data_IF_717708286525
#
_entry.id   IF_717708286525
#
_cell.length_a   1.000
_cell.length_b   1.000
_cell.length_c   1.000
_cell.angle_alpha   90.00
_cell.angle_beta   90.00
_cell.angle_gamma   90.00
#
_symmetry.space_group_name_H-M   'P 1'
#
loop_
_entity.id
_entity.type
_entity.pdbx_description
1 polymer ?
#
# COMPACT_ATOMS: atom_id res chain seq x y z
N UNK A 1 -15.33 0.35 13.26
CA UNK A 1 -15.17 0.93 14.87
C UNK A 1 -13.33 0.00 14.37
N UNK A 2 -12.57 0.87 15.12
CA UNK A 2 -11.40 0.90 14.86
C UNK A 2 -10.74 0.15 16.43
N UNK A 3 -10.19 -0.83 16.48
CA UNK A 3 -9.56 -1.63 17.38
C UNK A 3 -9.19 -0.91 18.51
N UNK A 4 -9.18 -0.66 19.77
CA UNK A 4 -8.52 -0.19 20.76
C UNK A 4 -7.45 -0.98 21.13
N UNK A 5 -5.93 -0.34 20.60
CA UNK A 5 -5.00 -0.41 21.57
C UNK A 5 -5.32 -0.72 23.16
N UNK A 6 -5.47 -1.56 23.84
CA UNK A 6 -5.70 -1.88 25.26
C UNK A 6 -3.76 -1.54 25.25
N UNK A 7 -3.15 -0.73 26.03
CA UNK A 7 -1.82 -1.35 26.64
C UNK A 7 -2.01 -1.35 28.09
N UNK A 8 -2.27 -2.79 28.57
CA UNK A 8 -2.19 -3.46 29.71
C UNK A 8 -0.36 -2.95 30.35
N UNK A 9 -0.61 -2.07 31.68
CA UNK A 9 0.28 -1.39 32.61
C UNK A 9 0.63 -2.22 33.24
N UNK A 10 1.55 -3.39 33.09
CA UNK A 10 1.59 -4.57 34.24
C UNK A 10 2.65 -4.02 35.30
N UNK A 11 2.27 -3.47 36.23
CA UNK A 11 3.43 -3.12 37.41
C UNK A 11 4.04 -4.45 38.14
N UNK A 12 5.13 -4.64 38.06
CA UNK A 12 5.66 -5.83 38.44
C UNK A 12 6.27 -6.00 39.59
N UNK A 13 5.89 -7.30 40.39
CA UNK A 13 6.27 -7.04 41.41
C UNK A 13 7.17 -8.00 41.38
N UNK A 14 8.02 -8.43 40.29
CA UNK A 14 9.38 -8.95 40.50
C UNK A 14 9.91 -8.40 38.83
N UNK A 15 10.87 -7.62 38.69
CA UNK A 15 11.73 -6.85 37.37
C UNK A 15 12.34 -7.93 36.57
N UNK A 16 12.41 -9.15 37.17
CA UNK A 16 13.74 -10.13 36.26
C UNK A 16 12.40 -10.83 35.71
N UNK A 17 11.56 -11.48 36.13
CA UNK A 17 10.11 -12.43 35.96
C UNK A 17 9.25 -11.02 34.34
N UNK A 18 9.51 -9.82 34.36
CA UNK A 18 8.67 -9.24 34.00
C UNK A 18 9.43 -8.90 32.40
N UNK A 19 10.78 -8.79 32.65
CA UNK A 19 12.00 -8.96 31.76
C UNK A 19 11.62 -9.92 30.95
N UNK A 20 12.04 -11.00 30.84
CA UNK A 20 11.98 -12.54 30.53
C UNK A 20 10.07 -12.21 30.24
N UNK A 21 9.43 -12.05 30.43
CA UNK A 21 8.46 -12.23 29.86
C UNK A 21 8.17 -11.43 28.71
N UNK A 22 8.52 -10.08 28.74
CA UNK A 22 9.07 -9.30 27.14
C UNK A 22 9.59 -9.25 26.37
N UNK A 23 11.02 -10.47 26.98
CA UNK A 23 12.06 -10.77 25.73
C UNK A 23 11.23 -12.18 24.96
N UNK A 24 9.99 -12.70 25.72
CA UNK A 24 9.53 -13.46 25.40
C UNK A 24 8.24 -12.99 24.26
N UNK A 25 7.77 -12.15 24.48
CA UNK A 25 6.60 -11.75 24.08
C UNK A 25 7.33 -10.72 22.25
N UNK A 26 8.80 -10.38 22.83
CA UNK A 26 9.74 -9.66 21.85
C UNK A 26 9.45 -10.56 20.77
N UNK A 27 10.53 -12.13 20.38
CA UNK A 27 10.62 -12.89 20.35
C UNK A 27 9.74 -13.26 19.57
N UNK A 28 8.09 -13.66 20.11
CA UNK A 28 7.06 -14.07 19.16
C UNK A 28 6.67 -13.29 18.18
N UNK A 29 6.40 -11.91 18.47
CA UNK A 29 6.15 -10.63 17.93
C UNK A 29 7.42 -10.70 16.27
N UNK A 30 8.71 -10.92 16.97
CA UNK A 30 9.45 -10.51 15.80
C UNK A 30 9.11 -12.04 14.33
N UNK A 31 9.26 -13.40 15.27
CA UNK A 31 8.66 -14.33 14.55
C UNK A 31 7.58 -14.21 12.94
N UNK A 32 6.16 -14.06 13.83
CA UNK A 32 5.02 -13.28 13.48
C UNK A 32 5.03 -12.24 12.10
N UNK A 33 5.88 -11.32 12.83
CA UNK A 33 6.50 -10.23 11.72
C UNK A 33 6.90 -11.13 10.42
N UNK A 34 8.23 -11.67 10.93
CA UNK A 34 8.75 -12.32 9.62
C UNK A 34 8.04 -13.07 8.85
N UNK A 35 7.09 -13.93 9.60
CA UNK A 35 6.38 -14.68 8.39
C UNK A 35 4.98 -14.03 7.91
N UNK A 36 4.62 -13.09 8.47
CA UNK A 36 3.59 -12.31 7.54
C UNK A 36 4.30 -11.23 6.36
N UNK A 37 6.04 -11.00 6.51
CA UNK A 37 6.47 -10.31 5.73
C UNK A 37 7.43 -11.04 4.66
N UNK A 38 7.39 -12.60 4.47
CA UNK A 38 7.34 -13.35 3.72
C UNK A 38 5.92 -13.95 2.78
N UNK A 39 4.98 -13.78 3.63
CA UNK A 39 3.98 -13.95 2.80
C UNK A 39 3.14 -12.75 2.02
N UNK A 40 3.26 -11.91 2.46
CA UNK A 40 3.30 -10.00 1.81
C UNK A 40 4.31 -10.08 0.46
N UNK A 41 5.21 -10.74 0.33
CA UNK A 41 6.16 -10.82 -1.21
C UNK A 41 5.60 -11.49 -2.03
N UNK A 42 5.03 -12.65 -1.56
CA UNK A 42 4.08 -13.73 -2.51
C UNK A 42 3.37 -13.16 -3.19
N UNK A 43 2.09 -12.76 -2.33
CA UNK A 43 1.38 -11.99 -2.69
C UNK A 43 1.57 -10.86 -3.62
N UNK A 44 2.58 -10.30 -3.26
CA UNK A 44 2.57 -9.50 -4.44
C UNK A 44 3.50 -9.62 -5.48
N UNK A 45 3.64 -10.82 -5.78
CA UNK A 45 4.23 -11.02 -6.78
C UNK A 45 3.22 -12.17 -7.60
N UNK A 46 2.98 -12.74 -7.24
CA UNK A 46 1.40 -13.32 -7.60
C UNK A 46 0.47 -12.27 -8.32
N UNK A 47 0.22 -11.09 -7.35
CA UNK A 47 -0.54 -9.94 -7.78
C UNK A 47 -0.41 -9.12 -8.68
N UNK A 48 1.33 -9.15 -9.09
CA UNK A 48 2.17 -8.31 -9.65
C UNK A 48 1.17 -8.88 -11.14
N UNK A 49 0.92 -7.58 -12.25
CA UNK A 49 0.85 -7.80 -13.42
C UNK A 49 2.07 -7.98 -14.32
N UNK A 50 1.86 -9.48 -15.08
CA UNK A 50 3.30 -9.38 -16.05
C UNK A 50 3.62 -8.60 -16.50
N UNK A 51 2.65 -7.68 -17.40
CA UNK A 51 3.12 -6.38 -17.63
C UNK A 51 2.33 -5.57 -17.83
N UNK A 52 3.27 -4.01 -17.68
CA UNK A 52 2.76 -3.21 -18.17
C UNK A 52 1.51 -3.40 -18.84
N UNK A 53 0.06 -2.99 -19.28
CA UNK A 53 -0.48 -2.83 -20.58
C UNK A 53 0.04 -1.18 -20.89
N UNK A 54 0.17 -2.11 -22.30
CA UNK A 54 0.89 -0.62 -23.76
C UNK A 54 0.06 0.45 -22.95
N UNK A 55 0.32 1.63 -22.43
CA UNK A 55 -0.34 2.97 -22.80
C UNK A 55 -1.26 2.76 -23.59
N UNK A 56 -2.47 3.30 -23.35
CA UNK A 56 -3.40 3.23 -24.66
C UNK A 56 -3.05 4.48 -25.67
N UNK A 57 -3.17 4.29 -26.78
CA UNK A 57 -2.67 5.34 -27.78
C UNK A 57 -3.16 6.26 -27.41
N UNK A 58 -3.32 7.10 -26.63
CA UNK A 58 -4.56 8.63 -26.54
C UNK A 58 -3.41 9.63 -27.17
N UNK A 59 -4.36 10.32 -27.67
CA UNK A 59 -3.61 11.52 -28.88
C UNK A 59 -2.97 12.64 -27.91
N UNK A 60 -1.64 12.88 -28.03
CA UNK A 60 -0.98 13.60 -27.26
C UNK A 60 -1.20 14.75 -27.78
N UNK A 61 -2.66 15.58 -27.72
CA UNK A 61 -2.39 17.02 -28.11
C UNK A 61 -1.15 17.65 -28.06
N UNK A 62 -0.25 18.06 -29.14
CA UNK A 62 0.31 19.33 -28.90
C UNK A 62 -0.23 20.60 -28.65
N UNK A 63 0.31 21.64 -27.77
CA UNK A 63 -0.14 22.86 -27.27
C UNK A 63 -0.96 23.71 -28.13
N UNK A 64 -0.84 23.52 -29.86
CA UNK A 64 -0.98 24.23 -30.49
C UNK A 64 -2.63 23.66 -31.24
N UNK A 65 -3.12 23.02 -30.95
CA UNK A 65 -4.15 22.57 -31.48
C UNK A 65 -5.20 22.36 -29.90
N UNK A 66 -6.67 23.13 -30.05
CA UNK A 66 -7.63 23.04 -29.29
C UNK A 66 -8.80 22.42 -29.52
N UNK A 67 -9.25 21.42 -28.88
CA UNK A 67 -10.83 21.09 -28.73
C UNK A 67 -11.70 22.25 -28.60
N UNK A 68 -12.79 22.76 -29.50
CA UNK A 68 -13.59 23.55 -29.41
C UNK A 68 -14.54 22.58 -29.68
N UNK A 69 -15.81 22.37 -28.81
CA UNK A 69 -17.53 22.21 -29.42
C UNK A 69 -17.34 23.36 -30.91
N UNK A 70 -17.66 22.80 -32.10
CA UNK A 70 -18.22 23.70 -33.44
C UNK A 70 -20.00 23.38 -33.49
N UNK A 71 -20.42 24.02 -32.99
CA UNK A 71 -22.20 22.98 -33.01
C UNK A 71 -21.96 22.67 -31.90
N UNK A 72 -22.85 21.20 -32.80
CA UNK A 72 -23.27 19.66 -31.90
C UNK A 72 -21.95 18.37 -31.90
N UNK A 73 -21.42 19.19 -32.61
CA UNK A 73 -19.83 18.02 -32.26
C UNK A 73 -18.63 19.01 -32.01
N UNK A 74 -17.66 18.14 -31.53
CA UNK A 74 -16.41 18.41 -31.08
C UNK A 74 -15.54 17.89 -31.89
N UNK A 75 -14.65 19.58 -32.44
CA UNK A 75 -14.15 19.43 -33.64
C UNK A 75 -12.25 20.09 -32.97
N UNK A 76 -11.70 19.50 -34.14
CA UNK A 76 -10.22 19.98 -33.77
C UNK A 76 -9.87 21.12 -34.70
N UNK A 77 -9.75 22.41 -33.80
CA UNK A 77 -9.15 24.08 -34.18
C UNK A 77 -7.61 23.56 -34.30
N UNK A 78 -6.64 23.76 -34.93
CA UNK A 78 -5.28 24.01 -34.78
C UNK A 78 -5.19 25.17 -35.52
N UNK A 79 -4.67 26.33 -34.75
CA UNK A 79 -3.90 27.47 -35.75
C UNK A 79 -2.64 27.34 -36.50
#
# INVERSE_FOLDING_TARGET
MAPGISAQVVIPTNRNALVQQNQLQQLQNQLQRQQYQQQQQIYRELDRPTARQPQPNVPVYDQTCRMEAVGNTISRVCR
#
